data_IF_222566395490
#
_entry.id   IF_222566395490
#
_cell.length_a   1.000
_cell.length_b   1.000
_cell.length_c   1.000
_cell.angle_alpha   90.00
_cell.angle_beta   90.00
_cell.angle_gamma   90.00
#
_symmetry.space_group_name_H-M   'P 1'
#
loop_
_entity.id
_entity.type
_entity.pdbx_description
1 polymer ?
#
# COMPACT_ATOMS: atom_id res chain seq x y z
N UNK A 1 -20.50 -30.16 43.52
CA UNK A 1 -20.84 -30.65 42.24
C UNK A 1 -20.12 -30.02 41.54
N UNK A 2 -19.29 -30.76 40.55
CA UNK A 2 -18.15 -30.06 39.30
C UNK A 2 -19.31 -30.84 38.30
N UNK A 3 -19.37 -29.93 37.61
CA UNK A 3 -19.62 -30.51 35.86
C UNK A 3 -18.75 -30.99 34.86
N UNK A 4 -19.01 -31.90 34.48
CA UNK A 4 -18.05 -32.74 33.66
C UNK A 4 -18.43 -32.88 31.88
N UNK A 5 -17.41 -33.13 31.29
CA UNK A 5 -17.73 -33.39 29.84
C UNK A 5 -18.14 -31.68 28.96
N UNK A 6 -16.84 -31.66 28.18
CA UNK A 6 -16.20 -32.26 26.82
C UNK A 6 -15.46 -31.72 26.19
N UNK A 7 -14.14 -32.32 25.47
CA UNK A 7 -14.11 -31.94 23.96
C UNK A 7 -13.91 -30.59 23.24
N UNK A 8 -12.22 -30.60 22.76
CA UNK A 8 -11.54 -31.08 21.95
C UNK A 8 -9.85 -30.00 22.07
N UNK A 9 -9.23 -30.48 21.70
CA UNK A 9 -7.32 -30.81 21.60
C UNK A 9 -7.66 -29.36 20.65
N UNK A 10 -7.33 -28.39 21.32
CA UNK A 10 -6.52 -26.79 20.62
C UNK A 10 -4.86 -27.34 20.57
N UNK A 11 -5.45 -27.75 19.08
CA UNK A 11 -4.30 -28.37 18.27
C UNK A 11 -2.81 -26.82 17.98
N UNK A 12 -1.95 -27.06 18.31
CA UNK A 12 -0.68 -26.45 18.31
C UNK A 12 -0.32 -25.02 18.49
N UNK A 13 0.16 -24.71 19.60
CA UNK A 13 0.92 -23.70 19.34
C UNK A 13 2.55 -23.88 18.15
N UNK A 14 2.16 -23.01 17.76
CA UNK A 14 3.38 -23.20 16.40
C UNK A 14 3.20 -22.43 15.50
N UNK A 15 3.43 -20.83 15.51
CA UNK A 15 4.07 -20.14 14.40
C UNK A 15 5.69 -20.35 14.84
N UNK A 16 6.52 -21.33 13.97
CA UNK A 16 7.94 -21.33 14.05
C UNK A 16 8.60 -20.28 13.93
N UNK A 17 9.49 -20.08 14.67
CA UNK A 17 10.62 -19.26 14.24
C UNK A 17 11.28 -19.76 13.13
N UNK A 18 11.06 -19.85 11.88
CA UNK A 18 11.98 -20.16 11.13
C UNK A 18 13.32 -19.30 10.35
N UNK A 19 14.15 -19.15 11.22
CA UNK A 19 15.69 -18.57 10.21
C UNK A 19 15.85 -18.54 9.39
N UNK A 20 16.40 -17.65 8.88
CA UNK A 20 16.68 -17.33 7.40
C UNK A 20 16.06 -17.23 5.96
N UNK A 21 14.63 -17.51 5.71
CA UNK A 21 13.86 -17.64 4.63
C UNK A 21 12.97 -16.07 4.86
N UNK A 22 13.20 -16.06 6.14
CA UNK A 22 11.87 -14.69 6.54
C UNK A 22 12.50 -13.22 6.21
N UNK A 23 13.35 -13.12 5.84
CA UNK A 23 13.84 -12.09 4.93
C UNK A 23 13.76 -11.45 3.75
N UNK A 24 13.31 -11.88 2.96
CA UNK A 24 12.90 -12.01 1.17
C UNK A 24 11.08 -11.33 1.13
N UNK A 25 10.77 -9.77 0.77
CA UNK A 25 9.79 -9.77 0.47
C UNK A 25 9.42 -10.64 -1.01
N UNK A 26 8.23 -11.60 -0.94
CA UNK A 26 8.39 -11.73 -2.37
C UNK A 26 7.28 -10.50 -3.19
N UNK A 27 7.47 -10.69 -4.60
CA UNK A 27 6.39 -9.91 -5.06
C UNK A 27 5.27 -10.20 -5.14
N UNK A 28 4.78 -11.38 -4.83
CA UNK A 28 3.46 -11.97 -4.89
C UNK A 28 2.74 -11.16 -3.57
N UNK A 29 2.93 -11.05 -2.24
CA UNK A 29 2.54 -10.57 -0.91
C UNK A 29 2.99 -9.09 -1.42
N UNK A 30 3.98 -8.46 -1.99
CA UNK A 30 3.55 -7.28 -1.74
C UNK A 30 2.48 -6.62 -3.24
N UNK A 31 2.72 -7.28 -4.04
CA UNK A 31 1.14 -6.92 -5.12
C UNK A 31 0.13 -7.02 -4.09
N UNK A 32 -0.14 -8.35 -3.58
CA UNK A 32 -1.10 -8.40 -2.26
C UNK A 32 -1.28 -7.12 -1.66
N UNK A 33 -0.26 -6.45 -0.93
CA UNK A 33 -0.23 -5.02 -0.04
C UNK A 33 -0.48 -4.20 -0.81
N UNK A 34 -0.26 -4.20 -1.99
CA UNK A 34 -0.39 -3.09 -2.63
C UNK A 34 -1.94 -2.97 -3.27
N UNK A 35 -2.99 -3.94 -3.88
CA UNK A 35 -4.13 -4.52 -3.93
C UNK A 35 -5.08 -3.53 -2.38
N UNK A 36 -4.59 -4.54 -1.23
CA UNK A 36 -4.99 -4.18 -0.01
C UNK A 36 -5.06 -2.65 0.10
N UNK A 37 -3.82 -1.92 0.04
CA UNK A 37 -3.60 -0.76 0.20
C UNK A 37 -4.67 0.39 -0.63
N UNK A 38 -4.58 0.11 -1.78
CA UNK A 38 -5.36 1.21 -2.73
C UNK A 38 -7.19 0.71 -2.42
N UNK A 39 -7.37 -0.46 -2.45
CA UNK A 39 -9.06 -1.05 -1.85
C UNK A 39 -9.24 0.38 -0.60
N UNK A 40 -8.37 -0.15 0.58
CA UNK A 40 -8.69 0.59 1.59
C UNK A 40 -8.73 2.53 1.31
N UNK A 41 -7.52 2.92 0.57
CA UNK A 41 -7.91 4.13 -0.06
C UNK A 41 -8.88 4.31 -0.91
N UNK A 42 -9.80 3.42 -1.54
CA UNK A 42 -10.83 4.05 -2.50
C UNK A 42 -12.05 3.98 -1.18
N UNK A 43 -12.13 3.36 -0.45
CA UNK A 43 -13.33 2.62 -0.43
C UNK A 43 -13.61 3.02 1.37
N UNK A 44 -12.57 3.37 1.77
CA UNK A 44 -12.75 3.11 3.96
C UNK A 44 -12.74 4.77 4.11
N UNK A 45 -12.64 5.19 5.54
CA UNK A 45 -12.24 6.38 6.42
C UNK A 45 -10.95 7.01 5.76
N UNK A 46 -10.25 8.18 5.64
CA UNK A 46 -9.42 8.82 5.22
C UNK A 46 -8.63 8.44 6.36
N UNK A 47 -8.65 8.18 7.42
CA UNK A 47 -8.00 7.21 8.49
C UNK A 47 -7.37 6.07 8.00
N UNK A 48 -8.34 4.61 7.63
CA UNK A 48 -8.03 3.47 7.21
C UNK A 48 -7.09 3.89 5.82
N UNK A 49 -6.97 4.96 4.93
CA UNK A 49 -6.30 4.84 4.01
C UNK A 49 -4.67 5.40 4.28
N UNK A 50 -4.56 6.27 5.14
CA UNK A 50 -3.53 6.80 5.75
C UNK A 50 -2.35 5.52 6.38
N UNK A 51 -3.08 4.89 7.19
CA UNK A 51 -2.66 4.25 7.77
C UNK A 51 -2.08 2.49 7.00
N UNK A 52 -3.58 2.18 5.65
CA UNK A 52 -2.79 1.31 4.68
C UNK A 52 -1.31 2.07 3.90
N UNK A 53 -1.48 3.04 4.04
CA UNK A 53 -0.68 3.43 2.27
C UNK A 53 0.98 3.97 3.12
N UNK A 54 0.43 4.27 4.42
CA UNK A 54 1.65 4.12 5.04
C UNK A 54 2.69 3.22 5.47
N UNK A 55 1.85 2.07 5.83
CA UNK A 55 2.42 0.82 5.77
C UNK A 55 2.75 0.10 4.60
N UNK A 56 2.25 0.16 3.59
CA UNK A 56 2.95 -0.43 2.20
C UNK A 56 4.09 1.00 1.98
N UNK A 57 4.26 2.42 2.08
CA UNK A 57 5.03 2.88 1.62
C UNK A 57 6.16 2.67 2.93
N UNK A 58 6.57 1.99 3.71
CA UNK A 58 7.37 1.43 4.62
C UNK A 58 7.65 0.24 4.26
N UNK A 59 6.97 -0.73 3.78
CA UNK A 59 7.14 -2.06 3.27
C UNK A 59 8.49 -1.65 1.41
N UNK A 60 7.95 -0.92 0.77
CA UNK A 60 8.43 -0.88 0.02
C UNK A 60 9.86 0.22 -0.18
N UNK A 61 9.56 0.67 0.75
CA UNK A 61 11.54 1.44 1.44
C UNK A 61 12.48 0.33 1.76
N UNK A 62 11.57 -0.39 2.73
CA UNK A 62 12.50 -1.79 3.13
C UNK A 62 13.32 -3.24 2.14
N UNK A 63 12.43 -2.95 1.23
CA UNK A 63 12.96 -3.35 0.07
C UNK A 63 12.17 -3.25 -1.43
N UNK A 64 13.75 -2.60 -2.39
CA UNK A 64 13.69 -2.07 -3.24
C UNK A 64 14.85 -2.68 -4.30
N UNK A 65 14.54 -4.29 -3.84
CA UNK A 65 15.65 -5.35 -5.18
C UNK A 65 14.98 -4.89 -6.34
N UNK A 66 15.92 -5.24 -7.51
CA UNK A 66 15.81 -4.69 -8.58
C UNK A 66 14.86 -6.11 -9.30
N UNK A 67 15.05 -7.27 -8.71
CA UNK A 67 14.25 -8.10 -8.77
C UNK A 67 12.63 -8.10 -8.19
N UNK A 68 12.23 -7.49 -7.49
CA UNK A 68 10.92 -7.37 -6.76
C UNK A 68 10.39 -5.71 -8.02
N UNK A 69 11.40 -4.84 -7.99
CA UNK A 69 11.01 -3.58 -9.27
C UNK A 69 10.72 -4.31 -10.24
N UNK A 70 11.24 -5.29 -10.91
CA UNK A 70 10.94 -5.99 -12.16
C UNK A 70 9.54 -5.91 -12.27
N UNK A 71 8.94 -7.05 -11.14
CA UNK A 71 8.08 -7.85 -10.99
C UNK A 71 6.51 -6.42 -10.43
N UNK A 72 7.13 -5.63 -10.00
CA UNK A 72 5.63 -4.53 -9.67
C UNK A 72 5.74 -3.58 -10.16
N UNK A 73 6.63 -3.02 -10.75
CA UNK A 73 6.98 -1.82 -11.35
C UNK A 73 7.83 -1.02 -10.54
N UNK A 74 8.63 -0.14 -10.93
CA UNK A 74 9.68 0.42 -10.44
C UNK A 74 8.53 2.26 -9.59
N UNK A 75 7.84 2.51 -9.73
CA UNK A 75 6.82 3.92 -9.38
C UNK A 75 5.88 3.70 -8.69
N UNK A 76 5.89 2.21 -7.82
CA UNK A 76 4.93 1.90 -7.03
C UNK A 76 4.62 3.13 -5.84
N UNK A 77 6.11 3.23 -5.20
CA UNK A 77 6.47 3.79 -4.17
C UNK A 77 5.97 5.46 -4.36
N UNK A 78 6.47 5.66 -5.42
CA UNK A 78 6.17 7.20 -5.56
C UNK A 78 4.16 7.26 -5.96
N UNK A 79 3.78 6.09 -6.18
CA UNK A 79 1.93 6.52 -6.61
C UNK A 79 1.70 6.73 -5.16
N UNK A 80 2.17 5.75 -4.38
CA UNK A 80 1.89 5.40 -3.06
C UNK A 80 2.24 6.78 -1.94
N UNK A 81 2.99 7.40 -2.39
CA UNK A 81 3.42 8.68 -1.64
C UNK A 81 1.96 9.81 -2.40
N UNK A 82 2.11 9.39 -3.36
CA UNK A 82 0.84 10.45 -4.27
C UNK A 82 -0.06 10.73 -3.65
N UNK A 83 -0.88 9.01 -3.02
CA UNK A 83 -2.02 8.95 -2.77
C UNK A 83 -1.79 9.13 -1.28
N UNK A 84 -0.75 9.36 -0.71
CA UNK A 84 -0.80 10.02 1.06
C UNK A 84 -1.01 11.39 0.44
N UNK A 85 0.06 11.75 -0.21
CA UNK A 85 -0.46 13.35 -0.39
C UNK A 85 -1.82 14.30 -0.67
N UNK A 86 -2.91 13.22 -1.30
CA UNK A 86 -4.03 13.29 -1.60
C UNK A 86 -4.67 13.58 -0.07
N UNK A 87 -4.64 12.13 0.51
CA UNK A 87 -6.05 11.80 1.57
C UNK A 87 -4.79 12.69 2.53
N UNK A 88 -3.46 13.25 2.65
CA UNK A 88 -3.51 14.10 3.85
C UNK A 88 -4.13 15.81 3.31
N UNK A 89 -3.93 15.92 2.05
CA UNK A 89 -4.67 17.41 1.51
C UNK A 89 -6.13 17.04 2.04
N UNK A 90 -6.73 16.39 1.82
CA UNK A 90 -8.46 16.38 1.80
C UNK A 90 -9.13 16.45 3.42
N UNK A 91 -8.08 15.71 3.81
CA UNK A 91 -8.08 16.00 5.86
C UNK A 91 -7.59 17.48 6.04
N UNK A 92 -7.08 18.51 5.20
CA UNK A 92 -6.54 19.42 6.23
C UNK A 92 -5.59 19.97 6.55
N UNK A 93 -4.34 18.62 6.47
CA UNK A 93 -3.13 18.34 7.32
C UNK A 93 -1.83 18.72 5.66
N UNK A 94 -2.11 20.35 5.66
CA UNK A 94 -1.45 20.58 4.44
C UNK A 94 0.09 20.45 4.18
N UNK A 95 0.74 20.76 6.01
CA UNK A 95 2.63 20.34 5.80
C UNK A 95 2.61 18.65 5.71
N UNK A 96 1.92 17.92 5.80
CA UNK A 96 2.51 16.74 5.69
C UNK A 96 1.70 16.09 3.95
N UNK A 97 0.91 16.67 3.87
CA UNK A 97 0.38 16.69 2.42
C UNK A 97 1.53 17.25 1.04
N UNK A 98 1.83 18.68 1.31
CA UNK A 98 3.25 19.04 0.65
C UNK A 98 4.55 17.86 0.82
N UNK A 99 4.60 17.33 2.37
CA UNK A 99 5.70 16.53 2.40
C UNK A 99 5.71 15.29 1.47
N UNK A 100 4.30 14.91 1.51
CA UNK A 100 4.23 13.52 0.35
C UNK A 100 4.36 13.59 -0.95
N UNK A 101 3.78 14.84 -1.39
CA UNK A 101 3.81 15.39 -2.41
C UNK A 101 5.08 15.23 -3.35
N UNK A 102 5.83 16.00 -2.38
CA UNK A 102 7.28 16.34 -3.14
C UNK A 102 8.36 15.25 -3.17
N UNK A 103 8.03 13.92 -2.18
CA UNK A 103 8.73 12.67 -2.25
C UNK A 103 8.02 12.00 -3.43
N UNK A 104 6.77 11.92 -3.57
CA UNK A 104 6.41 11.57 -5.04
C UNK A 104 7.10 11.80 -5.94
N UNK A 105 7.09 13.23 -6.05
CA UNK A 105 7.23 13.94 -7.61
C UNK A 105 8.91 13.61 -7.56
N UNK A 106 9.51 13.43 -5.85
CA UNK A 106 10.97 13.46 -6.48
C UNK A 106 11.57 12.07 -6.98
N UNK A 107 10.83 10.53 -6.77
CA UNK A 107 11.21 9.33 -7.25
C UNK A 107 10.12 8.99 -7.93
N UNK A 108 9.46 9.84 -9.01
CA UNK A 108 9.26 9.97 -10.31
C UNK A 108 9.87 10.47 -11.17
N UNK A 109 10.61 11.81 -10.97
CA UNK A 109 11.52 12.24 -11.62
C UNK A 109 12.50 11.72 -11.97
N UNK A 110 13.32 10.62 -11.28
CA UNK A 110 14.25 9.50 -11.22
C UNK A 110 14.15 8.85 -12.67
N UNK A 111 12.38 8.51 -12.98
CA UNK A 111 12.44 7.17 -13.65
C UNK A 111 11.49 8.43 -15.27
N UNK A 112 11.17 9.31 -14.89
CA UNK A 112 10.50 10.13 -15.92
C UNK A 112 10.88 11.81 -15.72
N UNK A 113 11.82 12.17 -16.85
CA UNK A 113 11.88 14.14 -16.56
C UNK A 113 10.87 14.75 -16.84
N UNK A 114 10.14 15.78 -15.91
CA UNK A 114 9.48 17.04 -16.00
C UNK A 114 8.06 16.58 -15.72
N UNK A 115 7.96 15.51 -14.76
CA UNK A 115 6.32 15.29 -14.04
C UNK A 115 6.42 16.35 -13.21
N UNK A 116 5.21 16.96 -12.66
CA UNK A 116 5.64 17.75 -11.39
C UNK A 116 4.26 17.15 -11.10
N UNK A 117 3.49 17.96 -9.54
CA UNK A 117 2.66 17.23 -8.98
C UNK A 117 1.19 17.50 -9.57
N UNK A 118 0.72 18.27 -10.48
CA UNK A 118 -0.44 18.26 -11.00
C UNK A 118 -0.48 16.79 -12.62
N UNK A 119 0.55 16.89 -12.79
CA UNK A 119 0.69 15.62 -13.66
C UNK A 119 0.83 14.39 -12.80
N UNK A 120 1.60 14.53 -11.86
CA UNK A 120 1.54 12.97 -11.20
C UNK A 120 -0.10 12.77 -10.39
N UNK A 121 -0.67 13.82 -10.14
CA UNK A 121 -2.25 13.95 -9.60
C UNK A 121 -3.63 12.89 -10.66
N UNK A 122 -2.76 13.49 -11.97
CA UNK A 122 -3.64 12.88 -13.55
C UNK A 122 -3.69 11.52 -13.76
N UNK A 123 -2.18 11.28 -13.44
CA UNK A 123 -1.75 10.08 -13.67
C UNK A 123 -2.40 8.97 -12.41
N UNK A 124 -2.27 9.47 -11.14
CA UNK A 124 -3.46 8.94 -10.00
C UNK A 124 -5.15 8.51 -10.47
N UNK A 125 -5.44 9.62 -10.55
CA UNK A 125 -6.77 9.36 -11.15
C UNK A 125 -7.31 8.73 -12.29
N UNK A 126 -6.04 8.98 -13.49
CA UNK A 126 -6.58 7.95 -14.85
C UNK A 126 -6.22 6.14 -13.84
N UNK A 127 -5.15 6.35 -13.01
CA UNK A 127 -5.23 4.60 -13.04
C UNK A 127 -6.03 4.44 -11.82
N UNK A 128 -6.67 5.19 -10.62
CA UNK A 128 -7.33 4.85 -9.63
C UNK A 128 -9.03 5.17 -10.90
N UNK A 129 -9.54 5.49 -11.58
CA UNK A 129 -10.79 5.36 -12.42
C UNK A 129 -10.47 4.08 -13.19
N UNK A 130 -9.29 3.74 -13.66
CA UNK A 130 -9.46 2.63 -14.44
C UNK A 130 -9.81 1.16 -13.41
N UNK A 131 -8.83 1.05 -12.31
CA UNK A 131 -9.07 0.62 -11.57
C UNK A 131 -10.84 -0.15 -10.60
N UNK A 132 -11.22 1.23 -10.41
CA UNK A 132 -12.93 1.09 -10.65
C UNK A 132 -13.29 0.39 -11.98
N UNK A 133 -13.49 0.34 -12.76
CA UNK A 133 -13.94 -0.18 -14.22
C UNK A 133 -13.51 -1.59 -14.35
N UNK A 134 -12.30 -2.45 -13.93
CA UNK A 134 -11.87 -3.52 -13.99
C UNK A 134 -12.35 -4.52 -12.96
N UNK A 135 -11.90 -3.93 -11.70
CA UNK A 135 -12.69 -4.51 -10.43
C UNK A 135 -13.85 -4.05 -9.76
N UNK A 136 -14.78 -4.86 -10.02
CA UNK A 136 -16.18 -4.85 -9.13
C UNK A 136 -15.86 -4.74 -7.56
N UNK A 137 -15.31 -5.65 -6.65
CA UNK A 137 -14.74 -5.45 -5.60
C UNK A 137 -14.20 -4.10 -5.42
N UNK A 138 -13.72 -3.18 -6.09
CA UNK A 138 -13.16 -1.87 -5.67
C UNK A 138 -14.12 -0.99 -5.80
N UNK A 139 -15.07 -1.02 -6.22
CA UNK A 139 -16.54 0.32 -6.26
C UNK A 139 -17.09 0.09 -4.49
N UNK A 140 -16.88 0.36 -4.13
CA UNK A 140 -17.42 1.41 -3.33
C UNK A 140 -18.81 0.97 -2.71
N UNK A 141 -19.38 0.29 -2.11
CA UNK A 141 -21.20 -0.43 -1.55
C UNK A 141 -21.71 0.90 -1.52
#
# INVERSE_FOLDING_TARGET
MKYINTLFSALILSTISTSSLANQLTPEFVLNEIDVAQKHYMCDSPEAAKSALQTLARLLESDQSLALLDKIGPDNLAFTYARLGLVYENSGDNLKASDYKAKAVSLMQRHLSEVDWEGMKQLIQFFDSNLKKRDDSVKCS
#
